data_IF_153727762213
#
_entry.id   IF_153727762213
#
_cell.length_a   1.000
_cell.length_b   1.000
_cell.length_c   1.000
_cell.angle_alpha   90.00
_cell.angle_beta   90.00
_cell.angle_gamma   90.00
#
_symmetry.space_group_name_H-M   'P 1'
#
loop_
_entity.id
_entity.type
_entity.pdbx_description
1 polymer ?
#
# COMPACT_ATOMS: atom_id res chain seq x y z
N UNK A 1 -0.95 21.94 -1.79
CA UNK A 1 0.20 21.64 -1.74
C UNK A 1 0.13 19.90 -1.92
N UNK A 2 1.04 19.12 -2.01
CA UNK A 2 1.01 17.62 -2.87
C UNK A 2 1.59 17.10 -2.30
N UNK A 3 1.13 15.70 -1.77
CA UNK A 3 1.86 14.03 -1.24
C UNK A 3 3.03 13.86 -2.40
N UNK A 4 2.64 14.64 -3.87
CA UNK A 4 3.44 13.19 -4.61
C UNK A 4 4.98 14.23 -4.71
N UNK A 5 5.81 13.24 -5.25
CA UNK A 5 7.36 13.11 -4.68
C UNK A 5 7.75 12.94 -6.40
N UNK A 6 8.17 13.52 -7.09
CA UNK A 6 8.50 13.75 -8.60
C UNK A 6 9.19 12.49 -9.17
N UNK A 7 10.39 12.75 -8.10
CA UNK A 7 11.64 11.86 -8.71
C UNK A 7 11.20 10.23 -7.90
N UNK A 8 10.52 10.24 -7.20
CA UNK A 8 9.88 8.95 -6.49
C UNK A 8 8.97 8.43 -7.24
N UNK A 9 7.77 8.94 -8.16
CA UNK A 9 7.09 8.48 -9.53
C UNK A 9 8.22 8.23 -10.49
N UNK A 10 8.97 8.89 -11.13
CA UNK A 10 9.99 8.48 -12.14
C UNK A 10 10.40 7.28 -11.61
N UNK A 11 11.31 7.18 -10.52
CA UNK A 11 11.93 5.53 -10.55
C UNK A 11 10.93 4.65 -10.55
N UNK A 12 9.86 4.19 -9.79
CA UNK A 12 8.39 3.54 -9.99
C UNK A 12 8.22 3.30 -11.48
N UNK A 13 8.01 3.92 -11.70
CA UNK A 13 7.62 4.25 -13.41
C UNK A 13 8.55 3.36 -14.50
N UNK A 14 9.72 3.52 -14.26
CA UNK A 14 10.92 2.87 -15.16
C UNK A 14 10.81 1.51 -14.90
N UNK A 15 10.31 1.03 -13.27
CA UNK A 15 10.13 0.09 -13.02
C UNK A 15 8.90 -1.09 -13.08
N UNK A 16 7.65 -0.08 -14.08
CA UNK A 16 6.67 -0.63 -14.03
C UNK A 16 6.34 -1.84 -14.70
N UNK A 17 6.97 -1.95 -15.84
CA UNK A 17 6.72 -3.19 -16.26
C UNK A 17 6.98 -4.56 -16.37
N UNK A 18 7.90 -4.53 -14.52
CA UNK A 18 8.17 -6.10 -13.80
C UNK A 18 7.23 -6.04 -12.81
N UNK A 19 6.12 -5.37 -12.55
CA UNK A 19 5.01 -5.55 -11.42
C UNK A 19 4.78 -7.03 -11.29
N UNK A 20 4.76 -7.45 -12.20
CA UNK A 20 4.54 -8.81 -12.39
C UNK A 20 5.19 -9.84 -12.78
N UNK A 21 6.18 -10.33 -12.77
CA UNK A 21 7.43 -10.67 -12.92
C UNK A 21 7.91 -11.13 -11.42
N UNK A 22 7.89 -12.42 -10.91
CA UNK A 22 7.77 -13.09 -9.65
C UNK A 22 9.60 -13.08 -9.82
N UNK A 23 10.28 -13.03 -10.14
CA UNK A 23 11.97 -13.17 -10.28
C UNK A 23 12.61 -11.58 -10.74
N UNK A 24 11.64 -10.46 -11.08
CA UNK A 24 11.68 -9.57 -11.29
C UNK A 24 12.29 -8.21 -9.64
N UNK A 25 12.55 -7.18 -9.94
CA UNK A 25 12.31 -6.04 -9.44
C UNK A 25 11.42 -6.07 -7.95
N UNK A 26 10.39 -6.52 -8.05
CA UNK A 26 9.39 -6.42 -6.90
C UNK A 26 8.97 -8.04 -6.27
N UNK A 27 9.85 -8.87 -6.63
CA UNK A 27 10.25 -10.52 -6.13
C UNK A 27 10.05 -10.45 -4.42
N UNK A 28 10.70 -9.20 -3.77
CA UNK A 28 10.18 -8.88 -2.09
C UNK A 28 8.67 -9.10 -2.06
N UNK A 29 7.80 -8.19 -3.11
CA UNK A 29 6.76 -7.63 -2.64
C UNK A 29 5.86 -9.30 -2.75
N UNK A 30 6.37 -9.91 -3.89
CA UNK A 30 5.91 -10.99 -4.26
C UNK A 30 5.83 -12.16 -3.23
N UNK A 31 6.80 -12.32 -2.04
CA UNK A 31 6.98 -12.96 -1.09
C UNK A 31 6.42 -13.11 0.09
N UNK A 32 6.32 -11.26 0.64
CA UNK A 32 5.47 -10.90 1.87
C UNK A 32 3.66 -11.03 1.41
N UNK A 33 3.30 -10.34 0.09
CA UNK A 33 2.06 -10.29 0.08
C UNK A 33 1.30 -11.66 0.55
N UNK A 34 1.39 -12.71 0.47
CA UNK A 34 1.07 -13.72 0.94
C UNK A 34 0.33 -13.36 2.25
N UNK A 35 1.48 -13.08 2.99
CA UNK A 35 1.58 -13.10 4.51
C UNK A 35 0.54 -11.46 4.59
N UNK A 36 0.63 -10.80 4.38
CA UNK A 36 -0.01 -9.58 3.99
C UNK A 36 -1.09 -9.54 4.17
N UNK A 37 -1.87 -10.34 2.84
CA UNK A 37 -2.97 -10.45 2.45
C UNK A 37 -3.74 -11.27 3.23
N UNK A 38 -3.04 -12.56 3.94
CA UNK A 38 -3.84 -12.81 5.15
C UNK A 38 -3.71 -12.55 6.02
N UNK A 39 -2.96 -11.94 7.04
CA UNK A 39 -3.37 -10.62 8.29
C UNK A 39 -4.32 -9.79 7.74
N UNK A 40 -4.19 -9.11 6.96
CA UNK A 40 -5.24 -8.16 6.27
C UNK A 40 -6.68 -8.84 5.77
N UNK A 41 -6.94 -9.76 5.34
CA UNK A 41 -8.02 -10.68 5.89
C UNK A 41 -8.75 -10.89 6.57
N UNK A 42 -7.95 -11.57 7.77
CA UNK A 42 -8.45 -12.02 9.19
C UNK A 42 -8.58 -10.96 9.91
N UNK A 43 -8.20 -9.96 10.11
CA UNK A 43 -8.29 -8.75 10.80
C UNK A 43 -9.62 -8.11 10.36
N UNK A 44 -10.01 -7.81 9.46
CA UNK A 44 -10.93 -7.49 8.46
C UNK A 44 -12.39 -7.90 8.93
N UNK A 45 -12.20 -9.57 8.66
CA UNK A 45 -13.07 -10.02 8.68
C UNK A 45 -13.12 -10.46 10.18
N UNK A 46 -12.86 -10.39 11.27
CA UNK A 46 -12.75 -10.12 12.46
C UNK A 46 -13.68 -8.75 12.77
N UNK A 47 -13.11 -7.87 12.45
CA UNK A 47 -13.56 -6.21 12.67
C UNK A 47 -15.11 -5.98 12.10
N UNK A 48 -15.28 -6.69 10.58
CA UNK A 48 -16.72 -6.23 10.49
C UNK A 48 -17.71 -7.47 10.83
N UNK A 49 -17.45 -8.71 11.28
CA UNK A 49 -18.02 -9.60 11.64
C UNK A 49 -18.36 -10.91 10.42
N UNK A 50 -17.27 -10.60 9.12
CA UNK A 50 -17.37 -11.39 7.74
C UNK A 50 -17.14 -13.07 7.98
N UNK A 51 -18.28 -13.72 7.76
CA UNK A 51 -18.55 -15.22 7.63
C UNK A 51 -18.56 -15.77 6.64
N UNK A 52 -18.53 -15.46 5.54
CA UNK A 52 -18.42 -15.54 4.36
C UNK A 52 -17.64 -16.37 3.60
N UNK A 53 -17.32 -17.68 3.13
CA UNK A 53 -16.19 -18.53 3.15
C UNK A 53 -15.63 -18.21 1.56
N UNK A 54 -16.53 -17.71 0.74
CA UNK A 54 -16.12 -17.92 -0.55
C UNK A 54 -16.17 -16.33 -1.37
N UNK A 55 -16.74 -14.94 -0.55
CA UNK A 55 -16.65 -13.74 -0.76
C UNK A 55 -16.32 -12.98 0.54
N UNK A 56 -15.38 -13.41 1.36
CA UNK A 56 -15.31 -13.31 2.94
C UNK A 56 -15.09 -11.32 2.71
N UNK A 57 -14.92 -10.60 1.81
CA UNK A 57 -14.77 -9.36 1.95
C UNK A 57 -16.10 -8.54 0.60
N UNK A 58 -17.10 -9.15 0.70
CA UNK A 58 -18.77 -8.93 -0.06
C UNK A 58 -18.91 -7.69 0.84
N UNK A 59 -19.46 -7.00 -0.17
CA UNK A 59 -19.81 -5.49 0.20
C UNK A 59 -19.04 -4.41 0.73
N UNK A 60 -17.73 -4.43 1.12
CA UNK A 60 -16.70 -3.75 1.64
C UNK A 60 -15.90 -3.19 0.49
N UNK A 61 -15.96 -1.47 0.10
CA UNK A 61 -14.84 -0.66 0.00
C UNK A 61 -13.57 -0.53 0.55
N UNK A 62 -12.97 -0.70 -0.79
CA UNK A 62 -11.31 -0.96 -0.47
C UNK A 62 -10.36 0.13 -0.80
N UNK A 63 -9.67 0.79 -0.43
CA UNK A 63 -8.49 1.71 -1.06
C UNK A 63 -7.22 1.24 -1.24
N UNK A 64 -6.63 1.38 -1.78
CA UNK A 64 -5.35 0.82 -1.96
C UNK A 64 -4.35 1.79 -2.97
N UNK A 65 -3.77 2.67 -1.58
CA UNK A 65 -2.72 4.08 -1.58
C UNK A 65 -1.43 3.41 -2.31
N UNK A 66 -0.77 4.15 -3.67
CA UNK A 66 0.32 3.45 -4.09
C UNK A 66 -0.60 1.74 -4.56
N UNK A 67 -0.99 1.78 -5.77
CA UNK A 67 -1.30 0.30 -5.69
C UNK A 67 -0.13 -0.35 -6.76
N UNK A 68 0.57 0.52 -7.07
CA UNK A 68 1.83 0.04 -8.26
C UNK A 68 1.11 -0.79 -9.60
N UNK A 69 1.37 -2.12 -9.88
CA UNK A 69 0.13 -2.68 -10.73
C UNK A 69 -0.19 -4.04 -10.02
N UNK A 70 -1.48 -3.84 -8.76
CA UNK A 70 -2.17 -4.10 -8.33
C UNK A 70 -2.06 -5.29 -7.49
N UNK A 71 -0.48 -5.45 -7.14
CA UNK A 71 -0.71 -6.83 -6.31
C UNK A 71 -1.27 -7.01 -5.56
N UNK A 72 -1.80 -6.04 -4.53
CA UNK A 72 -2.82 -6.09 -3.50
C UNK A 72 -3.70 -6.35 -3.80
N UNK A 73 -4.68 -4.74 -4.77
CA UNK A 73 -5.75 -4.98 -4.84
C UNK A 73 -6.57 -5.74 -6.14
N UNK A 74 -5.26 -6.63 -6.36
CA UNK A 74 -6.49 -7.93 -7.08
C UNK A 74 -6.98 -9.37 -6.23
N UNK A 75 -5.79 -9.82 -5.18
CA UNK A 75 -6.33 -10.39 -4.16
C UNK A 75 -7.80 -10.27 -3.24
N UNK A 76 -7.62 -8.62 -3.11
CA UNK A 76 -8.72 -8.38 -2.37
C UNK A 76 -9.83 -8.34 -3.18
N UNK A 77 -9.51 -7.57 -4.58
CA UNK A 77 -10.98 -8.27 -5.50
C UNK A 77 -11.43 -9.42 -5.33
N UNK A 78 -10.59 -10.56 -5.70
CA UNK A 78 -10.95 -11.49 -5.68
C UNK A 78 -11.39 -12.67 -4.50
N UNK A 79 -11.30 -11.91 -2.98
CA UNK A 79 -11.98 -12.14 -1.84
C UNK A 79 -13.11 -11.24 -1.89
N UNK A 80 -13.68 -10.61 -2.76
CA UNK A 80 -15.21 -10.04 -3.22
C UNK A 80 -15.49 -8.46 -2.71
N UNK A 81 -13.90 -7.63 -2.31
CA UNK A 81 -14.09 -6.16 -1.98
C UNK A 81 -14.34 -5.49 -3.55
N UNK A 82 -15.02 -4.29 -2.91
CA UNK A 82 -15.11 -3.39 -4.43
C UNK A 82 -14.15 -2.30 -4.35
N UNK A 83 -13.04 -3.07 -4.60
CA UNK A 83 -11.66 -2.16 -4.99
C UNK A 83 -11.45 -0.68 -6.27
N UNK A 84 -10.83 0.54 -5.22
CA UNK A 84 -10.16 1.63 -5.85
C UNK A 84 -8.64 1.18 -5.52
N UNK A 85 -8.19 1.01 -6.59
CA UNK A 85 -6.58 1.29 -6.31
C UNK A 85 -5.91 2.65 -7.38
N UNK A 86 -5.29 3.60 -6.31
CA UNK A 86 -4.93 5.30 -6.65
C UNK A 86 -2.89 4.51 -6.89
N UNK A 87 -2.82 5.46 -7.82
CA UNK A 87 -1.24 5.71 -7.84
C UNK A 87 -0.91 6.68 -8.71
N UNK A 88 0.08 7.14 -8.60
CA UNK A 88 0.58 8.71 -8.96
C UNK A 88 1.48 8.67 -10.29
N UNK A 89 2.28 6.89 -10.30
CA UNK A 89 2.75 6.91 -11.52
C UNK A 89 1.11 6.42 -12.90
N UNK A 90 1.05 7.16 -13.78
CA UNK A 90 0.26 6.80 -14.71
C UNK A 90 0.40 5.39 -15.54
N UNK A 91 1.81 4.97 -15.78
CA UNK A 91 2.81 3.81 -16.10
C UNK A 91 1.53 2.92 -15.08
N UNK A 92 2.02 2.89 -13.71
CA UNK A 92 1.77 1.60 -13.11
C UNK A 92 0.38 1.16 -13.34
N UNK A 93 -0.25 2.23 -13.21
CA UNK A 93 -2.28 2.51 -13.62
C UNK A 93 -2.83 1.54 -15.06
N UNK A 94 -1.65 2.00 -15.66
CA UNK A 94 -1.75 1.28 -17.30
C UNK A 94 -1.48 -0.46 -17.31
N UNK A 95 -0.12 -0.69 -16.78
CA UNK A 95 0.06 -2.17 -16.15
C UNK A 95 -1.07 -2.60 -15.30
N UNK A 96 -1.46 -1.74 -13.88
CA UNK A 96 -2.73 -2.23 -13.35
C UNK A 96 -3.79 -2.95 -13.98
N UNK A 97 -4.22 -1.91 -14.70
CA UNK A 97 -5.64 -2.12 -15.63
C UNK A 97 -5.64 -3.15 -16.62
N UNK A 98 -4.23 -2.99 -17.31
CA UNK A 98 -4.18 -4.18 -18.01
C UNK A 98 -3.71 -5.82 -17.50
N UNK A 99 -3.15 -5.77 -16.45
CA UNK A 99 -3.62 -7.22 -15.96
C UNK A 99 -4.54 -7.36 -14.80
N UNK A 100 -5.49 -6.42 -14.78
CA UNK A 100 -7.05 -7.11 -13.63
C UNK A 100 -7.81 -7.30 -15.08
N UNK A 101 -7.73 -6.64 -16.07
CA UNK A 101 -8.36 -7.32 -17.50
C UNK A 101 -8.28 -8.87 -17.88
N UNK A 102 -6.92 -8.92 -17.65
CA UNK A 102 -6.43 -10.36 -17.89
C UNK A 102 -7.01 -11.36 -17.33
N UNK A 103 -7.32 -10.80 -16.09
CA UNK A 103 -7.83 -11.73 -14.60
C UNK A 103 -8.76 -11.54 -14.63
N UNK A 104 -9.71 -11.28 -15.56
CA UNK A 104 -11.44 -11.08 -15.38
C UNK A 104 -11.76 -10.20 -14.03
N UNK A 105 -11.04 -8.86 -13.71
CA UNK A 105 -11.12 -8.45 -12.21
C UNK A 105 -12.01 -7.09 -12.75
N UNK A 106 -13.00 -6.53 -12.15
CA UNK A 106 -13.30 -5.44 -11.99
C UNK A 106 -12.91 -4.55 -10.69
N UNK A 107 -11.43 -3.66 -11.30
CA UNK A 107 -11.27 -2.88 -10.44
C UNK A 107 -11.07 -1.39 -10.92
N UNK A 108 -11.63 -0.20 -10.07
CA UNK A 108 -11.71 0.82 -10.59
C UNK A 108 -9.74 1.28 -9.72
N UNK A 109 -8.95 1.56 -11.11
CA UNK A 109 -7.98 2.09 -11.06
C UNK A 109 -8.11 3.62 -11.56
N UNK A 110 -7.15 4.53 -10.78
CA UNK A 110 -7.51 5.89 -10.96
C UNK A 110 -5.69 6.47 -11.04
N UNK A 111 -5.36 7.30 -11.83
CA UNK A 111 -3.98 8.29 -11.78
C UNK A 111 -4.38 9.31 -10.75
N UNK A 112 -3.82 9.23 -9.69
CA UNK A 112 -4.25 10.64 -8.35
C UNK A 112 -3.76 10.13 -7.64
N UNK A 113 -3.58 11.47 -6.64
CA UNK A 113 -2.67 11.30 -4.86
C UNK A 113 -4.57 10.74 -3.72
N UNK A 114 -4.01 10.30 -2.53
CA UNK A 114 -5.85 10.19 -1.83
C UNK A 114 -6.01 11.94 -1.95
N UNK A 115 -5.00 13.16 -1.88
CA UNK A 115 -6.23 14.91 -1.90
C UNK A 115 -6.48 14.87 -2.95
N UNK A 116 -6.29 14.29 -3.99
CA UNK A 116 -7.21 14.42 -5.45
C UNK A 116 -8.72 13.64 -5.06
N UNK A 117 -9.04 12.91 -4.30
CA UNK A 117 -10.23 12.16 -4.37
C UNK A 117 -11.43 12.85 -3.53
N UNK A 118 -11.55 12.67 -4.07
CA UNK A 118 -13.32 13.38 -3.59
C UNK A 118 -13.74 12.92 -2.06
N UNK A 119 -13.85 13.83 -0.81
CA UNK A 119 -14.21 13.25 0.03
C UNK A 119 -15.54 12.97 0.70
N UNK A 120 -16.55 13.24 -0.43
CA UNK A 120 -17.97 12.46 -0.53
C UNK A 120 -17.71 10.70 -0.96
N UNK A 121 -16.66 10.22 -1.12
CA UNK A 121 -16.67 9.19 -1.55
C UNK A 121 -15.04 8.29 -0.06
N UNK A 122 -16.08 7.70 0.39
CA UNK A 122 -15.53 7.14 1.89
C UNK A 122 -15.43 5.45 1.45
N UNK A 123 -14.13 4.83 2.54
CA UNK A 123 -14.23 3.54 2.35
C UNK A 123 -14.01 2.91 3.93
N UNK A 124 -14.05 1.54 3.90
CA UNK A 124 -14.48 0.34 4.63
C UNK A 124 -12.74 0.46 5.55
N UNK A 125 -12.07 -0.21 4.30
CA UNK A 125 -10.51 -0.25 4.54
C UNK A 125 -10.12 0.55 3.50
N UNK A 126 -8.74 1.50 3.77
CA UNK A 126 -7.42 1.59 3.26
C UNK A 126 -6.50 1.33 3.63
N UNK A 127 -5.87 0.72 2.88
CA UNK A 127 -4.22 -0.05 2.29
C UNK A 127 -3.12 1.03 2.35
N UNK A 128 -2.01 1.29 2.78
CA UNK A 128 -0.70 2.10 2.50
C UNK A 128 0.28 1.22 3.31
N UNK A 129 0.69 0.60 1.88
CA UNK A 129 1.25 -0.41 2.03
C UNK A 129 2.84 0.00 1.41
N UNK A 130 4.05 0.07 1.76
CA UNK A 130 4.81 0.37 1.45
C UNK A 130 5.13 1.59 0.63
N UNK A 131 4.67 3.17 0.99
CA UNK A 131 4.13 4.46 0.06
C UNK A 131 4.35 5.33 1.61
N UNK A 132 4.51 5.31 2.55
CA UNK A 132 4.38 6.69 3.51
C UNK A 132 5.96 7.38 3.22
N UNK A 133 7.18 6.22 3.25
CA UNK A 133 8.38 6.56 2.70
C UNK A 133 8.12 6.99 1.82
N UNK A 134 7.39 7.36 0.58
CA UNK A 134 7.95 7.72 -0.94
C UNK A 134 7.11 9.26 -0.80
N UNK A 135 6.29 10.03 0.36
CA UNK A 135 5.72 11.00 -0.36
C UNK A 135 6.11 11.77 0.12
N UNK A 136 5.87 13.09 -0.35
CA UNK A 136 6.64 14.36 0.27
C UNK A 136 6.09 15.10 1.65
N UNK A 137 5.03 14.98 1.55
CA UNK A 137 4.47 15.28 3.02
C UNK A 137 3.44 14.47 3.54
N UNK A 138 4.17 13.62 4.79
CA UNK A 138 3.24 12.51 5.64
C UNK A 138 2.23 12.97 6.35
N UNK A 139 2.33 14.29 6.70
CA UNK A 139 1.04 15.00 7.85
C UNK A 139 -0.17 15.20 6.85
N UNK A 140 -0.07 15.70 5.11
CA UNK A 140 -1.06 15.77 4.25
C UNK A 140 -1.37 14.96 4.07
N UNK A 141 -0.25 13.59 3.58
CA UNK A 141 -0.96 12.49 3.47
C UNK A 141 -2.04 11.78 4.16
N UNK A 142 -2.06 11.65 5.58
CA UNK A 142 -2.25 10.83 6.49
C UNK A 142 -3.64 11.37 6.72
N UNK A 143 -4.10 12.57 6.92
CA UNK A 143 -5.18 13.66 7.04
C UNK A 143 -6.19 13.52 5.56
N UNK A 144 -5.12 13.41 4.82
CA UNK A 144 -5.96 13.15 3.24
C UNK A 144 -6.63 11.37 3.48
N UNK A 145 -5.97 10.89 3.79
CA UNK A 145 -6.39 8.93 3.98
C UNK A 145 -7.32 8.98 5.20
N UNK A 146 -7.50 9.68 5.94
CA UNK A 146 -8.43 9.94 7.43
C UNK A 146 -9.48 10.18 6.81
N UNK A 147 -9.16 11.56 6.10
CA UNK A 147 -10.71 12.11 5.64
C UNK A 147 -11.53 11.09 4.56
N UNK A 148 -10.54 10.22 3.62
CA UNK A 148 -11.48 8.99 3.01
C UNK A 148 -11.75 7.83 3.42
N UNK A 149 -11.12 7.73 5.45
CA UNK A 149 -11.73 6.73 6.03
C UNK A 149 -13.29 6.65 6.49
N UNK A 150 -13.86 5.61 6.49
CA UNK A 150 -15.64 5.91 7.01
C UNK A 150 -15.37 5.71 8.43
N UNK A 151 -16.03 6.24 9.05
CA UNK A 151 -16.50 5.67 10.57
C UNK A 151 -16.37 4.55 10.37
N UNK A 152 -15.75 3.95 12.07
CA UNK A 152 -15.30 2.62 12.13
C UNK A 152 -14.79 1.82 10.91
N UNK A 153 -14.22 2.45 10.03
CA UNK A 153 -13.24 1.89 8.81
C UNK A 153 -11.71 1.52 9.72
N UNK A 154 -11.15 0.93 8.75
CA UNK A 154 -9.83 0.60 9.14
C UNK A 154 -8.65 0.54 8.38
N UNK A 155 -7.60 1.31 8.64
CA UNK A 155 -6.57 1.34 7.93
C UNK A 155 -5.38 0.71 8.38
N UNK A 156 -4.78 -0.18 7.23
CA UNK A 156 -3.62 -0.46 7.18
C UNK A 156 -2.20 0.49 7.13
N UNK A 157 -1.04 0.38 7.74
CA UNK A 157 -0.37 1.06 7.21
C UNK A 157 1.35 0.06 7.47
N UNK A 158 2.19 -0.49 6.17
CA UNK A 158 2.85 -0.66 6.49
C UNK A 158 4.28 0.37 6.04
N UNK A 159 5.63 0.04 6.71
CA UNK A 159 6.61 0.46 6.44
C UNK A 159 7.93 0.00 6.81
N UNK A 160 8.97 0.59 6.37
CA UNK A 160 10.29 -0.20 6.71
C UNK A 160 10.78 0.70 7.82
N UNK A 161 10.97 -0.19 8.80
CA UNK A 161 11.08 0.40 10.48
C UNK A 161 12.71 1.26 10.07
N UNK A 162 12.57 2.34 10.57
CA UNK A 162 14.25 3.43 10.61
C UNK A 162 14.89 2.60 11.64
N UNK A 163 15.81 1.21 11.42
CA UNK A 163 16.57 0.77 12.72
C UNK A 163 17.72 0.43 11.65
N UNK A 164 18.79 -0.13 12.81
CA UNK A 164 20.42 -0.41 11.92
C UNK A 164 20.31 -1.17 11.20
N UNK A 165 19.03 -2.53 11.60
CA UNK A 165 19.10 -3.75 10.90
C UNK A 165 18.44 -3.57 8.99
N UNK A 166 17.36 -2.68 9.10
CA UNK A 166 16.60 -1.94 8.14
C UNK A 166 17.73 -1.72 7.08
N UNK A 167 18.03 -0.79 7.69
CA UNK A 167 19.83 0.26 7.00
C UNK A 167 20.21 -1.16 6.25
N UNK A 168 20.88 -2.40 6.72
CA UNK A 168 21.83 -3.55 6.69
C UNK A 168 21.46 -4.02 5.40
N UNK A 169 19.80 -4.47 5.60
CA UNK A 169 19.42 -5.23 5.07
C UNK A 169 18.14 -4.75 3.53
N UNK A 170 17.94 -3.67 3.97
CA UNK A 170 16.79 -3.18 2.54
C UNK A 170 17.98 -2.21 1.80
N UNK A 171 18.89 -1.45 2.21
CA UNK A 171 19.99 -0.76 1.51
C UNK A 171 21.16 -1.49 0.87
N UNK A 172 22.02 -2.15 2.08
CA UNK A 172 23.09 -3.05 1.66
C UNK A 172 22.47 -4.18 0.85
N UNK A 173 21.71 -4.87 1.94
CA UNK A 173 21.49 -6.38 1.41
C UNK A 173 20.53 -5.79 0.14
N UNK A 174 19.51 -5.98 0.15
CA UNK A 174 18.45 -5.57 -0.97
C UNK A 174 19.08 -4.91 -2.16
N UNK A 175 19.86 -3.34 -2.27
CA UNK A 175 20.30 -2.88 -3.16
C UNK A 175 21.78 -3.19 -3.74
N UNK A 176 22.63 -3.02 -3.22
CA UNK A 176 24.20 -3.69 -3.25
C UNK A 176 24.31 -4.90 -3.48
N UNK A 177 23.84 -5.88 -2.43
CA UNK A 177 24.54 -7.30 -2.62
C UNK A 177 23.06 -8.14 -3.42
N UNK A 178 22.34 -8.33 -3.09
CA UNK A 178 21.52 -8.98 -3.95
C UNK A 178 21.06 -8.71 -5.32
N UNK A 179 21.03 -6.80 -5.27
CA UNK A 179 20.95 -6.13 -6.63
C UNK A 179 19.22 -6.14 -6.98
N UNK A 180 18.42 -7.09 -6.22
CA UNK A 180 16.56 -6.81 -6.19
C UNK A 180 16.39 -5.72 -6.48
N UNK A 181 16.91 -4.35 -6.03
CA UNK A 181 16.16 -3.29 -6.15
C UNK A 181 17.47 -2.67 -6.98
N UNK A 182 17.43 -0.66 -7.52
CA UNK A 182 17.94 -0.01 -7.89
C UNK A 182 19.00 0.63 -6.80
N UNK A 183 20.47 0.89 -7.19
CA UNK A 183 21.05 1.45 -5.61
C UNK A 183 20.36 3.29 -5.82
N UNK A 184 19.82 3.80 -4.77
CA UNK A 184 19.05 4.46 -4.32
C UNK A 184 17.41 4.24 -3.88
N UNK A 185 17.12 2.93 -4.21
CA UNK A 185 15.80 2.82 -4.35
C UNK A 185 15.26 3.51 -2.86
N UNK A 186 16.00 3.44 -1.46
CA UNK A 186 15.67 3.49 -0.54
C UNK A 186 16.36 4.89 0.08
N UNK A 187 15.86 5.67 0.60
CA UNK A 187 16.35 6.61 1.61
C UNK A 187 15.74 6.23 3.27
N UNK A 188 16.75 5.84 4.09
CA UNK A 188 16.64 5.47 5.38
C UNK A 188 16.05 6.64 6.08
N UNK A 189 16.69 8.01 5.44
CA UNK A 189 15.92 8.89 6.50
C UNK A 189 14.60 9.27 6.29
N UNK A 190 13.94 8.79 5.40
CA UNK A 190 12.61 8.76 5.10
C UNK A 190 11.84 7.49 5.87
N UNK A 191 12.50 6.80 6.33
CA UNK A 191 11.58 5.39 6.91
C UNK A 191 11.53 6.20 7.91
N UNK A 192 9.82 5.57 8.54
CA UNK A 192 9.14 6.03 9.78
C UNK A 192 9.36 5.14 10.83
N UNK A 193 9.46 5.80 12.18
CA UNK A 193 9.33 4.49 13.30
C UNK A 193 8.18 4.47 13.76
N UNK A 194 7.44 3.24 14.07
CA UNK A 194 6.23 2.83 14.67
C UNK A 194 5.44 4.04 15.55
N UNK A 195 6.29 4.80 16.28
CA UNK A 195 5.88 5.67 17.36
C UNK A 195 6.04 7.09 16.90
N UNK A 196 6.32 6.96 15.32
CA UNK A 196 6.05 8.71 14.54
C UNK A 196 5.20 8.47 13.98
N UNK A 197 4.33 7.09 13.59
CA UNK A 197 3.75 7.04 12.50
C UNK A 197 2.25 6.93 13.58
N UNK A 198 2.43 6.26 15.25
CA UNK A 198 1.42 6.36 16.02
C UNK A 198 1.08 7.76 16.49
N UNK A 199 2.12 8.68 16.79
CA UNK A 199 1.94 10.11 17.39
C UNK A 199 1.18 11.00 15.91
N UNK A 200 1.39 10.36 14.67
CA UNK A 200 0.53 11.42 13.87
C UNK A 200 -0.72 10.67 13.41
N UNK A 201 -0.86 9.75 13.52
CA UNK A 201 -2.03 8.87 13.80
C UNK A 201 -3.23 9.46 14.84
N UNK A 202 -2.48 9.42 15.90
CA UNK A 202 -3.53 9.87 16.88
C UNK A 202 -3.80 10.98 17.04
N UNK A 203 -3.08 11.89 16.46
CA UNK A 203 -2.92 13.74 16.00
C UNK A 203 -4.62 13.87 15.27
N UNK A 204 -4.69 12.78 14.32
CA UNK A 204 -5.92 12.69 13.53
C UNK A 204 -7.31 11.86 14.51
N UNK A 205 -7.40 11.88 15.72
CA UNK A 205 -8.51 10.56 16.11
C UNK A 205 -8.32 9.54 15.90
N UNK A 206 -7.63 9.23 15.50
CA UNK A 206 -7.57 7.52 14.88
C UNK A 206 -6.65 6.60 16.27
N UNK A 207 -7.00 5.47 16.59
CA UNK A 207 -6.01 4.46 17.33
C UNK A 207 -5.72 3.60 16.64
N UNK A 208 -4.30 2.95 17.33
CA UNK A 208 -3.66 1.58 16.69
C UNK A 208 -4.23 1.04 17.76
N UNK A 209 -5.28 -0.19 16.71
CA UNK A 209 -5.34 -1.51 17.24
C UNK A 209 -4.47 -2.79 17.37
N UNK A 210 -3.65 -2.97 16.50
CA UNK A 210 -2.68 -3.68 16.54
C UNK A 210 -0.71 -3.25 15.70
N UNK A 211 -0.24 -3.63 16.31
CA UNK A 211 1.11 -3.52 15.49
C UNK A 211 1.87 -4.95 15.42
N UNK A 212 2.27 -5.19 14.31
CA UNK A 212 2.95 -6.64 14.26
C UNK A 212 4.06 -6.00 12.77
N UNK A 213 5.37 -7.07 13.30
CA UNK A 213 6.79 -7.14 12.23
C UNK A 213 6.44 -8.41 11.73
N UNK A 214 7.28 -7.88 10.18
CA UNK A 214 7.31 -8.89 9.21
C UNK A 214 8.76 -9.35 9.10
N UNK A 215 9.01 -10.20 9.60
CA UNK A 215 10.65 -10.82 9.81
C UNK A 215 10.99 -11.66 8.15
N UNK A 216 11.84 -11.37 7.41
CA UNK A 216 13.08 -12.91 7.39
C UNK A 216 13.32 -13.46 7.68
#
# INVERSE_FOLDING_TARGET
>A
MTTINQEEIQKFSKLADEWWDVNGKFKPLHMFNPIRIDYILNTVKKHFGKNDKTLPLKGLKFLDIGCGGGLISEPMSRLGAEVTGIDASEKNIKIAKAHAQKSDLIIKYLNKSPEELNNTQQFDVILNLEIVEHVEDVNLYFESCVSLLKKDGLMFTATINRTFSSYIKAIIGAEYVLRWLPIGTHDWNKFLKPEEIENKITKLNLSIKDTKGLVF
#
